data_IF_895250664739
#
_entry.id   IF_895250664739
#
_cell.length_a   1.000
_cell.length_b   1.000
_cell.length_c   1.000
_cell.angle_alpha   90.00
_cell.angle_beta   90.00
_cell.angle_gamma   90.00
#
_symmetry.space_group_name_H-M   'P 1'
#
loop_
_entity.id
_entity.type
_entity.pdbx_description
1 polymer ?
#
# COMPACT_ATOMS: atom_id res chain seq x y z
N UNK A 1 21.29 -1.83 25.49
CA UNK A 1 21.81 -0.46 24.44
C UNK A 1 21.19 -0.34 23.08
N UNK A 2 20.51 0.78 22.81
CA UNK A 2 19.59 1.09 21.78
C UNK A 2 20.85 1.82 20.51
N UNK A 3 20.80 0.72 19.70
CA UNK A 3 21.49 0.76 18.46
C UNK A 3 21.06 2.26 17.75
N UNK A 4 21.39 3.30 17.86
CA UNK A 4 20.97 4.49 17.11
C UNK A 4 20.60 4.16 15.52
N UNK A 5 19.41 3.81 15.47
CA UNK A 5 18.46 3.93 14.23
C UNK A 5 20.05 4.16 13.36
N UNK A 6 20.72 3.31 12.54
CA UNK A 6 21.31 3.90 11.06
C UNK A 6 20.52 4.48 10.21
N UNK A 7 21.09 5.71 10.17
CA UNK A 7 20.41 6.60 9.40
C UNK A 7 21.24 6.00 8.00
N UNK A 8 20.22 5.26 7.23
CA UNK A 8 20.34 4.92 5.56
C UNK A 8 21.38 6.12 4.87
N UNK A 9 22.54 6.08 4.78
CA UNK A 9 23.24 7.31 4.36
C UNK A 9 22.67 6.63 2.54
N UNK A 10 22.04 7.86 2.04
CA UNK A 10 22.07 7.90 0.35
C UNK A 10 22.91 8.25 0.03
N UNK A 11 23.32 7.84 -1.36
CA UNK A 11 24.17 8.00 -2.25
C UNK A 11 24.02 9.26 -3.04
N UNK A 12 25.31 10.24 -3.27
CA UNK A 12 24.82 11.01 -3.57
C UNK A 12 23.83 11.24 -5.45
N UNK A 13 24.30 10.00 -6.03
CA UNK A 13 23.47 10.06 -7.28
C UNK A 13 22.51 9.52 -7.06
N UNK A 14 21.88 9.09 -6.26
CA UNK A 14 20.24 8.34 -5.94
C UNK A 14 19.69 9.69 -5.25
N UNK A 15 19.83 10.82 -5.01
CA UNK A 15 18.89 11.42 -4.38
C UNK A 15 17.84 12.42 -5.19
N UNK A 16 18.23 12.62 -6.70
CA UNK A 16 17.33 13.65 -7.38
C UNK A 16 15.89 11.93 -7.43
N UNK A 17 16.52 10.72 -7.27
CA UNK A 17 15.20 10.02 -7.88
C UNK A 17 14.59 9.04 -6.37
N UNK A 18 15.34 9.57 -5.28
CA UNK A 18 14.86 9.41 -4.28
C UNK A 18 14.33 10.23 -3.37
N UNK A 19 13.49 11.30 -3.82
CA UNK A 19 13.03 12.27 -2.88
C UNK A 19 11.90 12.33 -4.37
N UNK A 20 10.38 13.45 -3.96
CA UNK A 20 9.42 13.53 -4.11
C UNK A 20 9.76 14.81 -5.07
N UNK A 21 9.33 14.71 -7.11
CA UNK A 21 9.54 15.80 -7.39
C UNK A 21 8.23 16.54 -7.22
N UNK A 22 8.62 17.85 -8.17
CA UNK A 22 7.46 18.79 -7.58
C UNK A 22 6.21 18.33 -8.09
N UNK A 23 5.87 17.44 -9.24
CA UNK A 23 4.41 16.86 -9.66
C UNK A 23 4.97 15.64 -9.96
N UNK A 24 4.68 14.53 -8.99
CA UNK A 24 4.56 12.75 -9.91
C UNK A 24 3.75 12.40 -10.91
N UNK A 25 3.50 13.19 -12.45
CA UNK A 25 2.75 12.74 -13.16
C UNK A 25 2.16 11.48 -13.61
N UNK A 26 3.06 10.47 -13.56
CA UNK A 26 2.53 9.09 -13.79
C UNK A 26 1.67 8.41 -12.32
N UNK A 27 1.65 8.93 -11.41
CA UNK A 27 1.01 8.83 -10.34
C UNK A 27 -0.22 9.54 -10.05
N UNK A 28 -0.14 11.09 -11.20
CA UNK A 28 -1.55 11.90 -11.12
C UNK A 28 -2.32 10.94 -12.41
N UNK A 29 -1.03 10.55 -13.56
CA UNK A 29 -2.05 9.68 -14.48
C UNK A 29 -2.87 8.13 -13.95
N UNK A 30 -2.10 7.59 -13.31
CA UNK A 30 -2.94 6.64 -12.49
C UNK A 30 -3.78 6.64 -11.98
N UNK A 31 -4.01 7.97 -11.01
CA UNK A 31 -5.34 8.52 -10.52
C UNK A 31 -6.35 8.92 -11.22
N UNK A 32 -5.92 9.49 -12.32
CA UNK A 32 -6.75 9.69 -13.20
C UNK A 32 -7.48 8.31 -13.83
N UNK A 33 -6.70 7.66 -14.21
CA UNK A 33 -7.19 6.25 -15.19
C UNK A 33 -8.08 5.80 -13.89
N UNK A 34 -7.39 5.28 -12.53
CA UNK A 34 -8.66 4.71 -11.90
C UNK A 34 -10.02 5.27 -11.21
N UNK A 35 -9.94 6.55 -11.70
CA UNK A 35 -11.14 7.41 -11.65
C UNK A 35 -12.13 6.97 -12.90
N UNK A 36 -11.26 7.41 -14.12
CA UNK A 36 -12.23 6.79 -15.06
C UNK A 36 -12.53 5.44 -15.08
N UNK A 37 -11.70 4.58 -14.68
CA UNK A 37 -12.04 2.64 -14.37
C UNK A 37 -13.41 2.31 -13.45
N UNK A 38 -12.90 2.94 -12.29
CA UNK A 38 -14.21 3.14 -11.40
C UNK A 38 -15.61 3.93 -11.77
N UNK A 39 -15.23 5.13 -12.72
CA UNK A 39 -16.35 5.58 -12.92
C UNK A 39 -17.18 4.65 -14.11
N UNK A 40 -16.49 4.58 -14.59
CA UNK A 40 -16.93 3.49 -15.85
C UNK A 40 -17.89 2.24 -15.73
N UNK A 41 -17.27 1.49 -14.60
CA UNK A 41 -17.49 0.56 -13.58
C UNK A 41 -18.83 0.52 -12.94
N UNK A 42 -18.86 2.15 -12.71
CA UNK A 42 -20.03 1.87 -11.64
C UNK A 42 -21.22 2.73 -12.98
N UNK A 43 -21.33 3.58 -13.59
CA UNK A 43 -22.02 4.17 -14.87
C UNK A 43 -22.37 2.74 -14.85
N UNK A 44 -21.64 1.83 -15.91
CA UNK A 44 -22.14 0.66 -16.36
C UNK A 44 -23.26 -0.01 -15.77
N UNK A 45 -22.71 -0.44 -14.36
CA UNK A 45 -23.14 -1.43 -13.46
C UNK A 45 -24.68 -0.50 -13.47
N UNK A 46 -24.74 0.72 -12.96
CA UNK A 46 -25.99 1.67 -12.62
C UNK A 46 -27.33 1.32 -14.05
N UNK A 47 -26.15 1.63 -14.95
CA UNK A 47 -27.08 1.92 -16.49
C UNK A 47 -27.91 0.33 -16.68
N UNK A 48 -26.99 -0.77 -16.47
CA UNK A 48 -27.30 -2.21 -16.72
C UNK A 48 -26.68 -2.57 -17.90
N UNK A 49 -26.06 -1.30 -18.17
CA UNK A 49 -24.72 -1.98 -19.67
C UNK A 49 -23.83 -2.56 -19.33
N UNK A 50 -22.75 -2.97 -18.36
CA UNK A 50 -22.22 -4.19 -18.14
C UNK A 50 -23.25 -4.97 -17.20
N UNK A 51 -22.82 -6.56 -17.43
CA UNK A 51 -22.62 -7.62 -16.21
C UNK A 51 -22.14 -7.33 -15.06
N UNK A 52 -22.76 -7.80 -13.92
CA UNK A 52 -22.32 -7.13 -12.50
C UNK A 52 -20.88 -7.73 -12.17
N UNK A 53 -20.50 -8.78 -13.12
CA UNK A 53 -19.10 -9.46 -12.69
C UNK A 53 -17.91 -8.55 -13.13
N UNK A 54 -18.53 -8.08 -14.39
CA UNK A 54 -17.47 -6.74 -15.36
C UNK A 54 -17.41 -5.69 -14.38
N UNK A 55 -18.77 -5.21 -13.91
CA UNK A 55 -18.37 -3.86 -12.66
C UNK A 55 -17.32 -4.11 -11.54
N UNK A 56 -17.41 -5.31 -10.75
CA UNK A 56 -16.73 -6.07 -9.76
C UNK A 56 -15.19 -5.78 -9.97
N UNK A 57 -14.79 -6.62 -11.50
CA UNK A 57 -13.39 -6.70 -11.98
C UNK A 57 -12.72 -5.03 -11.83
N UNK A 58 -13.71 -4.10 -12.75
CA UNK A 58 -13.23 -3.16 -13.24
C UNK A 58 -13.05 -2.28 -12.02
N UNK A 59 -13.77 -2.38 -11.05
CA UNK A 59 -13.48 -1.20 -9.70
C UNK A 59 -12.53 -1.91 -8.29
N UNK A 60 -12.19 -3.66 -8.61
CA UNK A 60 -10.96 -3.28 -7.75
C UNK A 60 -9.88 -3.32 -8.09
N UNK A 61 -9.78 -3.71 -9.97
CA UNK A 61 -8.59 -2.81 -10.86
C UNK A 61 -8.52 -2.16 -10.13
N UNK A 62 -9.21 -1.06 -10.33
CA UNK A 62 -9.28 0.78 -9.59
C UNK A 62 -8.77 1.27 -8.77
N UNK A 63 -10.08 0.14 -7.36
CA UNK A 63 -9.22 0.47 -6.01
C UNK A 63 -7.36 0.15 -6.17
N UNK A 64 -6.85 -1.14 -6.38
CA UNK A 64 -6.05 -1.64 -6.61
C UNK A 64 -5.08 -0.39 -7.09
N UNK A 65 -5.04 0.44 -8.18
CA UNK A 65 -4.73 1.37 -8.69
C UNK A 65 -4.89 2.85 -7.45
N UNK A 66 -5.77 3.11 -6.94
CA UNK A 66 -6.40 3.93 -6.44
C UNK A 66 -5.32 3.81 -5.02
N UNK A 67 -4.74 2.42 -4.58
CA UNK A 67 -3.78 2.25 -3.38
C UNK A 67 -2.56 3.21 -3.79
N UNK A 68 -2.44 2.65 -4.68
CA UNK A 68 -0.72 3.01 -4.88
C UNK A 68 -0.71 4.07 -5.07
N UNK A 69 -1.48 5.17 -5.73
CA UNK A 69 -2.06 6.26 -5.02
C UNK A 69 -1.97 7.35 -4.01
N UNK A 70 -3.12 6.46 -3.16
CA UNK A 70 -3.21 6.49 -1.22
C UNK A 70 -1.75 6.45 -0.98
N UNK A 71 -0.79 5.74 -1.59
CA UNK A 71 0.03 4.91 -0.72
C UNK A 71 1.72 6.00 -0.95
N UNK A 72 1.48 6.68 -2.81
CA UNK A 72 2.60 7.40 -2.77
C UNK A 72 2.29 8.66 -1.71
N UNK A 73 1.02 9.16 -1.69
CA UNK A 73 0.26 10.26 -1.12
C UNK A 73 1.26 10.32 0.48
N UNK A 74 1.12 8.85 1.34
CA UNK A 74 1.44 8.80 2.59
C UNK A 74 2.92 9.23 2.81
N UNK A 75 3.41 8.90 1.89
CA UNK A 75 5.23 9.18 1.71
C UNK A 75 5.27 10.43 1.42
N UNK A 76 4.53 11.22 1.28
CA UNK A 76 4.44 12.77 0.48
C UNK A 76 4.97 12.92 -1.15
N UNK A 77 5.10 11.63 -1.44
CA UNK A 77 5.92 10.99 -3.30
C UNK A 77 4.93 11.81 -4.39
N UNK A 78 3.53 11.96 -4.19
CA UNK A 78 3.24 12.15 -5.03
C UNK A 78 3.58 13.90 -5.59
N UNK A 79 4.02 14.78 -4.21
CA UNK A 79 4.54 16.14 -4.58
C UNK A 79 5.27 16.46 -3.38
N UNK A 80 6.58 17.61 -4.05
CA UNK A 80 6.58 18.51 -2.45
C UNK A 80 5.71 19.32 -1.83
N UNK A 81 4.45 19.10 -2.52
CA UNK A 81 3.23 20.20 -1.99
C UNK A 81 2.48 18.89 -0.92
N UNK A 82 2.34 19.54 0.47
CA UNK A 82 1.85 18.18 1.18
C UNK A 82 0.43 18.30 0.90
N UNK A 83 -0.19 19.60 0.68
CA UNK A 83 -1.65 20.06 0.32
C UNK A 83 -2.29 18.76 -0.97
N UNK A 84 -1.27 18.57 -1.84
CA UNK A 84 -1.38 18.09 -2.98
C UNK A 84 -1.54 16.61 -2.82
N UNK A 85 -0.49 16.07 -1.75
CA UNK A 85 -0.37 14.88 -1.19
C UNK A 85 -1.99 14.32 -0.35
N UNK A 86 -1.90 15.30 0.39
CA UNK A 86 -3.18 15.14 1.52
C UNK A 86 -5.09 14.91 0.45
N UNK A 87 -4.72 15.88 -0.50
CA UNK A 87 -6.00 15.49 -1.22
C UNK A 87 -5.58 14.09 -1.77
N UNK A 88 -4.69 14.07 -3.02
CA UNK A 88 -4.64 12.92 -3.53
C UNK A 88 -4.74 11.32 -3.00
N UNK A 89 -4.49 11.40 -1.51
CA UNK A 89 -4.08 10.59 -0.51
C UNK A 89 -5.62 10.35 0.03
N UNK A 90 -6.65 11.50 0.31
CA UNK A 90 -8.15 11.46 1.17
C UNK A 90 -8.88 10.84 -0.15
N UNK A 91 -9.00 11.51 -1.46
CA UNK A 91 -9.60 11.19 -2.64
C UNK A 91 -9.56 9.65 -2.80
N UNK A 92 -8.14 9.10 -2.95
CA UNK A 92 -7.74 7.87 -3.22
C UNK A 92 -8.84 6.90 -2.22
N UNK A 93 -8.58 6.78 -0.99
CA UNK A 93 -8.96 6.57 0.08
C UNK A 93 -10.87 6.14 0.18
N UNK A 94 -11.18 6.93 -0.73
CA UNK A 94 -12.70 6.93 -0.64
C UNK A 94 -13.29 5.78 -1.12
N UNK A 95 -12.79 4.63 -1.94
CA UNK A 95 -13.14 3.74 -2.81
C UNK A 95 -12.74 2.47 -1.88
N UNK A 96 -11.70 2.86 -1.03
CA UNK A 96 -10.63 1.48 -0.19
C UNK A 96 -11.81 0.79 0.56
N UNK A 97 -11.85 1.23 1.39
CA UNK A 97 -13.14 0.90 2.74
C UNK A 97 -14.09 1.80 3.16
N UNK A 98 -15.05 1.11 3.68
CA UNK A 98 -16.48 1.80 4.42
C UNK A 98 -15.98 2.71 5.26
N UNK A 99 -14.70 2.81 6.15
CA UNK A 99 -14.40 4.21 6.38
C UNK A 99 -12.92 4.56 6.13
N UNK A 100 -13.06 5.44 4.96
CA UNK A 100 -11.83 6.09 4.05
C UNK A 100 -11.00 6.97 4.80
N UNK A 101 -10.57 6.89 5.87
CA UNK A 101 -9.58 7.54 6.83
C UNK A 101 -7.99 7.76 6.29
N UNK A 102 -7.90 8.39 5.39
CA UNK A 102 -6.31 8.79 4.68
C UNK A 102 -5.42 9.13 5.95
N UNK A 103 -5.30 9.91 6.89
CA UNK A 103 -4.77 10.06 8.08
C UNK A 103 -4.26 8.64 8.87
N UNK A 104 -5.35 8.20 9.52
CA UNK A 104 -5.08 6.74 10.21
C UNK A 104 -4.31 5.61 9.52
N UNK A 105 -4.67 5.53 7.68
CA UNK A 105 -3.85 4.86 7.15
C UNK A 105 -2.44 5.39 7.04
N UNK A 106 -2.17 6.18 6.75
CA UNK A 106 -1.09 6.86 6.48
C UNK A 106 -0.25 6.71 7.76
N UNK A 107 -0.37 6.88 9.11
CA UNK A 107 0.11 6.99 10.85
C UNK A 107 0.57 5.07 10.45
N UNK A 108 -0.44 4.58 10.22
CA UNK A 108 -0.34 3.03 10.21
C UNK A 108 0.34 2.74 9.64
N UNK A 109 0.35 3.07 8.19
CA UNK A 109 1.60 2.82 7.49
C UNK A 109 3.01 3.08 7.56
N UNK A 110 3.12 4.44 8.44
CA UNK A 110 4.36 5.05 8.91
C UNK A 110 5.26 4.00 10.25
N UNK A 111 4.04 3.60 11.52
CA UNK A 111 4.72 2.26 12.10
C UNK A 111 5.13 1.56 11.32
N UNK A 112 4.48 0.49 10.46
CA UNK A 112 4.98 -0.60 9.42
C UNK A 112 6.34 -0.12 9.12
N UNK A 113 6.62 0.76 8.07
CA UNK A 113 8.20 1.65 7.68
C UNK A 113 9.04 1.76 8.88
N UNK A 114 8.40 1.83 10.11
CA UNK A 114 9.69 2.29 11.15
C UNK A 114 9.70 0.89 12.03
N UNK A 115 8.72 -0.23 11.82
CA UNK A 115 8.77 -1.19 12.95
C UNK A 115 8.83 -2.78 11.75
N UNK A 116 8.71 -2.89 10.55
CA UNK A 116 8.74 -3.94 9.61
C UNK A 116 8.68 -5.16 10.27
N UNK A 117 8.36 -6.27 10.40
CA UNK A 117 8.42 -7.17 10.81
C UNK A 117 8.17 -7.42 12.37
N UNK A 118 8.25 -6.71 12.99
CA UNK A 118 7.74 -6.75 14.52
C UNK A 118 6.64 -7.41 14.87
N UNK A 119 5.85 -7.83 16.21
CA UNK A 119 5.06 -8.32 16.34
C UNK A 119 3.79 -7.58 16.14
N UNK A 120 2.44 -7.84 16.01
CA UNK A 120 1.31 -7.66 15.61
C UNK A 120 0.95 -6.45 16.15
N UNK A 121 1.18 -5.76 17.62
CA UNK A 121 0.73 -4.63 18.73
C UNK A 121 1.97 -3.67 18.09
N UNK A 122 3.02 -3.62 17.37
CA UNK A 122 4.36 -3.08 16.86
C UNK A 122 3.79 -2.62 15.56
N UNK A 123 3.79 -3.88 14.70
CA UNK A 123 3.39 -3.44 13.22
C UNK A 123 2.01 -4.40 12.92
N UNK A 124 1.50 -3.45 12.45
CA UNK A 124 0.00 -3.86 12.12
C UNK A 124 -0.26 -5.07 11.01
N UNK A 125 0.91 -4.63 9.93
CA UNK A 125 0.88 -6.00 8.56
C UNK A 125 1.63 -6.82 9.22
N UNK A 126 1.88 -7.33 10.32
CA UNK A 126 2.59 -8.47 11.04
C UNK A 126 1.24 -9.43 11.32
N UNK A 127 0.21 -8.68 11.04
CA UNK A 127 -1.28 -9.83 10.87
C UNK A 127 -1.58 -10.21 9.81
N UNK A 128 -0.76 -10.15 8.64
CA UNK A 128 -0.44 -10.80 6.87
C UNK A 128 0.19 -11.91 7.07
N UNK A 129 0.93 -12.11 8.10
CA UNK A 129 1.73 -12.99 8.02
C UNK A 129 1.49 -14.07 9.54
N UNK A 130 0.99 -13.38 9.81
CA UNK A 130 0.46 -14.24 11.85
C UNK A 130 0.09 -15.29 11.70
N UNK A 131 -0.12 -16.29 12.60
CA UNK A 131 -1.02 -17.22 13.00
C UNK A 131 -1.22 -18.60 12.38
N UNK A 132 -2.13 -19.33 11.96
CA UNK A 132 -2.25 -20.68 11.37
C UNK A 132 -2.38 -20.12 9.88
N UNK A 133 -1.57 -21.07 8.57
CA UNK A 133 -1.58 -20.75 7.01
C UNK A 133 -3.37 -20.40 6.82
N UNK A 134 -4.10 -21.47 7.20
CA UNK A 134 -5.45 -21.77 7.18
C UNK A 134 -6.48 -20.06 7.37
N UNK A 135 -5.69 -19.44 8.35
CA UNK A 135 -6.62 -18.25 8.31
C UNK A 135 -5.48 -17.10 7.53
N UNK A 136 -5.06 -17.06 6.87
CA UNK A 136 -4.00 -16.11 6.24
C UNK A 136 -5.53 -15.34 5.00
N UNK A 137 -5.74 -16.19 4.08
CA UNK A 137 -7.21 -15.56 3.47
C UNK A 137 -7.76 -14.52 4.14
N UNK A 138 -8.41 -15.07 5.19
CA UNK A 138 -9.30 -14.38 5.76
C UNK A 138 -8.94 -13.42 6.51
N UNK A 139 -7.53 -12.90 6.80
CA UNK A 139 -6.71 -12.03 7.74
C UNK A 139 -6.10 -10.79 6.41
N UNK A 140 -6.43 -11.55 5.26
CA UNK A 140 -6.04 -10.27 3.82
C UNK A 140 -7.29 -9.81 3.93
N UNK A 141 -8.06 -10.66 3.73
CA UNK A 141 -9.55 -9.80 3.28
C UNK A 141 -10.29 -8.50 4.43
N UNK A 142 -9.51 -8.76 5.17
CA UNK A 142 -9.94 -7.88 7.09
C UNK A 142 -8.86 -6.89 7.42
N UNK A 143 -7.81 -6.93 6.74
CA UNK A 143 -6.58 -5.97 6.96
C UNK A 143 -6.78 -4.40 7.27
N UNK A 144 -7.82 -3.89 6.58
CA UNK A 144 -8.18 -2.76 6.88
C UNK A 144 -9.06 -2.60 7.93
N UNK A 145 -9.79 -3.71 8.61
CA UNK A 145 -10.34 -3.54 9.51
C UNK A 145 -9.08 -3.68 10.89
N UNK A 146 -8.48 -4.54 10.49
CA UNK A 146 -7.10 -4.57 11.83
C UNK A 146 -6.45 -3.26 12.17
N UNK A 147 -6.75 -2.35 10.86
CA UNK A 147 -5.80 -1.25 10.91
C UNK A 147 -6.95 -0.43 11.61
N UNK A 148 -8.07 -0.33 11.33
CA UNK A 148 -9.00 0.75 12.66
C UNK A 148 -9.02 -0.10 14.06
N UNK A 149 -8.76 -1.25 14.15
CA UNK A 149 -8.46 -1.89 15.56
C UNK A 149 -7.58 -0.90 16.55
N UNK A 150 -6.63 -1.06 15.43
CA UNK A 150 -5.29 -0.89 15.65
C UNK A 150 -4.95 0.61 15.55
N UNK A 151 -5.72 1.59 14.96
CA UNK A 151 -5.45 2.84 14.98
C UNK A 151 -6.27 3.53 16.18
N UNK A 152 -7.50 2.53 16.70
CA UNK A 152 -8.69 3.34 17.66
C UNK A 152 -8.29 2.86 18.70
N UNK A 153 -7.13 2.07 19.23
CA UNK A 153 -6.42 1.69 20.72
C UNK A 153 -5.21 2.47 20.70
N UNK A 154 -5.02 3.71 20.42
CA UNK A 154 -3.73 4.16 20.22
C UNK A 154 -4.74 5.71 20.16
N UNK A 155 -5.99 6.08 19.81
CA UNK A 155 -5.75 7.51 20.07
C UNK A 155 -5.58 8.47 21.35
N UNK A 156 -5.26 7.93 22.62
CA UNK A 156 -4.52 8.85 23.25
C UNK A 156 -3.06 9.55 22.70
N UNK A 157 -2.73 8.52 22.26
CA UNK A 157 -1.31 8.91 21.50
C UNK A 157 -1.25 9.74 20.32
N UNK A 158 -2.55 10.09 19.74
CA UNK A 158 -2.87 10.90 18.45
C UNK A 158 -3.14 12.38 18.59
N UNK A 159 -2.79 13.29 17.55
CA UNK A 159 -3.34 14.74 18.17
C UNK A 159 -4.93 15.00 18.12
N UNK A 160 -5.26 15.71 18.51
CA UNK A 160 -6.97 15.99 18.57
C UNK A 160 -7.43 16.20 17.94
N UNK A 161 -6.73 16.71 16.57
CA UNK A 161 -7.30 17.32 15.29
C UNK A 161 -7.40 15.66 14.33
N UNK A 162 -6.60 15.15 14.33
CA UNK A 162 -6.38 13.88 13.84
C UNK A 162 -7.72 13.12 13.92
N UNK A 163 -8.03 12.71 15.36
CA UNK A 163 -9.03 12.70 15.69
C UNK A 163 -10.19 13.17 15.91
N UNK A 164 -10.55 13.91 15.78
CA UNK A 164 -11.61 14.83 15.62
C UNK A 164 -11.92 14.76 13.50
N UNK A 165 -10.91 14.81 12.61
CA UNK A 165 -11.03 14.79 11.62
C UNK A 165 -11.71 12.85 10.96
N UNK A 166 -10.71 11.98 11.87
CA UNK A 166 -11.14 10.49 12.03
C UNK A 166 -12.60 10.41 11.90
N UNK A 167 -13.06 10.76 13.29
CA UNK A 167 -14.79 10.25 13.39
C UNK A 167 -15.43 11.14 12.88
N UNK A 168 -15.14 12.48 12.26
CA UNK A 168 -15.89 13.16 11.39
C UNK A 168 -16.47 12.10 9.74
N UNK A 169 -14.94 12.11 9.52
CA UNK A 169 -15.31 10.82 7.97
C UNK A 169 -15.58 9.23 8.66
N UNK A 170 -15.55 9.01 9.73
CA UNK A 170 -16.37 7.83 9.95
C UNK A 170 -17.29 7.59 10.00
N UNK A 171 -18.05 8.74 10.65
CA UNK A 171 -19.50 9.22 10.87
C UNK A 171 -20.05 9.54 9.46
N UNK A 172 -19.81 10.37 8.85
CA UNK A 172 -20.24 10.82 7.17
C UNK A 172 -19.90 9.14 6.26
N UNK A 173 -19.08 9.01 6.59
CA UNK A 173 -18.89 7.63 5.47
C UNK A 173 -20.16 6.46 5.91
N UNK A 174 -20.33 6.31 7.43
CA UNK A 174 -21.35 5.79 7.77
C UNK A 174 -22.75 5.85 7.41
N UNK A 175 -23.09 7.31 7.44
CA UNK A 175 -24.38 7.73 7.34
C UNK A 175 -24.58 7.40 5.72
N UNK A 176 -23.33 8.30 4.99
CA UNK A 176 -23.63 7.63 3.38
C UNK A 176 -24.24 6.58 3.30
N UNK A 177 -23.35 5.88 3.59
CA UNK A 177 -23.35 4.15 3.13
C UNK A 177 -24.64 3.78 4.14
N UNK A 178 -25.42 3.83 5.00
CA UNK A 178 -26.26 3.64 5.69
C UNK A 178 -27.45 4.04 5.09
N UNK A 179 -27.16 5.51 4.25
CA UNK A 179 -28.12 6.10 3.66
C UNK A 179 -28.62 5.34 2.51
N UNK A 180 -27.51 5.23 1.68
CA UNK A 180 -27.38 4.57 0.12
C UNK A 180 -28.52 2.81 0.94
N UNK A 181 -27.82 2.17 1.85
CA UNK A 181 -28.67 0.53 1.79
C UNK A 181 -29.92 1.00 2.02
N UNK A 182 -30.29 1.60 3.36
CA UNK A 182 -31.63 1.97 3.82
C UNK A 182 -33.03 2.78 2.48
N UNK A 183 -32.02 3.01 1.64
CA UNK A 183 -32.73 3.50 0.55
C UNK A 183 -32.78 2.86 -1.13
N UNK A 184 -32.49 1.30 -0.47
CA UNK A 184 -32.51 0.16 -1.31
C UNK A 184 -31.74 -0.17 -2.17
N UNK A 185 -30.48 0.64 -2.04
CA UNK A 185 -29.13 0.09 -2.89
C UNK A 185 -27.94 -0.52 -2.41
N UNK A 186 -28.65 -1.21 -1.24
CA UNK A 186 -27.67 -2.41 -0.62
C UNK A 186 -27.26 -3.35 -1.57
N UNK A 187 -27.88 -3.71 -2.71
CA UNK A 187 -26.92 -5.10 -3.62
C UNK A 187 -25.70 -3.95 -4.45
N UNK A 188 -25.96 -2.73 -4.96
CA UNK A 188 -25.67 -1.86 -5.91
C UNK A 188 -23.99 -1.51 -5.05
N UNK A 189 -24.38 -1.33 -3.61
CA UNK A 189 -23.15 -1.37 -3.03
C UNK A 189 -22.39 -2.18 -2.03
N UNK A 190 -23.05 -3.36 -2.48
CA UNK A 190 -22.32 -4.71 -2.25
C UNK A 190 -21.43 -5.19 -3.43
N UNK A 191 -22.02 -4.63 -4.86
CA UNK A 191 -21.30 -5.26 -5.51
C UNK A 191 -20.86 -4.60 -6.25
N UNK A 192 -20.95 -2.93 -6.26
CA UNK A 192 -20.30 -1.78 -7.03
C UNK A 192 -19.04 -1.63 -6.09
N UNK A 193 -19.00 -1.57 -4.88
CA UNK A 193 -18.21 -0.81 -3.77
C UNK A 193 -17.25 -2.11 -2.93
N UNK A 194 -18.20 -2.48 -2.29
CA UNK A 194 -17.65 -3.38 -1.04
C UNK A 194 -17.13 -4.68 -1.52
N UNK A 195 -17.78 -5.04 -2.20
CA UNK A 195 -17.21 -6.59 -2.81
C UNK A 195 -15.75 -6.10 -3.75
N UNK A 196 -16.10 -5.71 -4.44
CA UNK A 196 -14.64 -4.63 -5.39
C UNK A 196 -13.20 -4.32 -4.87
N UNK A 197 -13.89 -3.99 -3.17
CA UNK A 197 -12.61 -2.93 -2.60
C UNK A 197 -12.23 -4.07 -1.45
N UNK A 198 -12.96 -5.66 -1.51
CA UNK A 198 -12.95 -6.68 -0.39
C UNK A 198 -11.77 -6.97 -1.39
N UNK A 199 -11.99 -7.42 -3.28
CA UNK A 199 -11.16 -8.39 -3.70
C UNK A 199 -9.91 -7.45 -4.25
N UNK A 200 -9.82 -6.20 -3.79
CA UNK A 200 -8.55 -5.30 -4.01
C UNK A 200 -7.64 -5.59 -2.72
N UNK A 201 -8.01 -5.26 -1.59
CA UNK A 201 -7.25 -5.39 -0.23
C UNK A 201 -6.73 -6.99 -0.20
N UNK A 202 -7.82 -8.07 -0.32
CA UNK A 202 -7.29 -9.26 -0.32
C UNK A 202 -5.98 -9.75 -0.98
N UNK A 203 -5.81 -9.10 -2.17
CA UNK A 203 -4.67 -8.95 -3.46
C UNK A 203 -3.66 -8.10 -2.55
N UNK A 204 -3.92 -7.09 -1.89
CA UNK A 204 -2.87 -6.18 -1.66
C UNK A 204 -2.28 -6.62 -0.30
N UNK A 205 -2.72 -7.13 0.75
CA UNK A 205 -2.77 -7.63 1.75
C UNK A 205 -2.12 -9.05 1.47
N UNK A 206 -2.16 -9.69 0.53
CA UNK A 206 -0.88 -10.87 0.08
C UNK A 206 -0.07 -10.07 -0.25
N UNK A 207 -0.23 -9.41 -1.59
CA UNK A 207 0.89 -8.67 -2.49
C UNK A 207 1.90 -8.03 -2.12
N UNK A 208 1.48 -7.50 -0.94
CA UNK A 208 2.36 -5.97 -0.74
C UNK A 208 2.87 -6.12 0.86
N UNK A 209 2.10 -6.98 1.87
CA UNK A 209 1.88 -6.88 3.18
C UNK A 209 2.17 -8.53 3.51
N UNK A 210 2.65 -9.20 3.27
CA UNK A 210 2.91 -11.02 3.01
C UNK A 210 4.03 -11.16 2.09
N UNK A 211 3.78 -11.43 0.99
CA UNK A 211 4.73 -11.41 -0.14
C UNK A 211 6.16 -11.23 0.48
N UNK A 212 5.88 -9.64 0.67
CA UNK A 212 7.20 -8.79 0.38
C UNK A 212 8.55 -9.27 1.81
N UNK A 213 7.53 -9.82 2.87
CA UNK A 213 8.25 -9.62 4.31
C UNK A 213 8.26 -11.07 4.88
N UNK A 214 8.06 -12.22 4.02
CA UNK A 214 7.99 -13.27 4.12
C UNK A 214 9.68 -13.78 3.47
N UNK A 215 10.73 -14.80 4.68
CA UNK A 215 10.56 -15.29 5.27
C UNK A 215 10.47 -14.79 6.81
N UNK A 216 10.36 -13.08 6.70
CA UNK A 216 10.59 -12.59 8.13
C UNK A 216 11.67 -12.90 9.06
N UNK A 217 12.79 -12.50 8.52
CA UNK A 217 14.19 -12.37 8.94
C UNK A 217 14.62 -11.87 9.86
N UNK A 218 14.07 -10.92 9.77
CA UNK A 218 14.90 -9.49 10.25
C UNK A 218 13.63 -8.52 10.72
N UNK A 219 13.70 -7.79 11.46
CA UNK A 219 13.06 -6.42 11.93
C UNK A 219 13.47 -5.39 11.02
N UNK A 220 12.59 -4.17 10.88
CA UNK A 220 13.01 -2.97 10.28
C UNK A 220 14.52 -2.42 11.10
N UNK A 221 14.04 -1.81 12.42
CA UNK A 221 15.31 -1.52 13.35
C UNK A 221 16.42 -2.05 13.89
N UNK A 222 16.36 -3.80 13.31
CA UNK A 222 17.53 -4.56 13.44
C UNK A 222 18.30 -4.65 11.69
N UNK A 223 18.18 -5.08 10.81
CA UNK A 223 18.55 -4.92 9.73
C UNK A 223 17.40 -4.39 8.19
N UNK A 224 17.54 -3.09 7.95
CA UNK A 224 16.47 -2.56 6.81
C UNK A 224 16.78 -3.15 5.40
N UNK A 225 17.46 -4.22 5.17
CA UNK A 225 18.50 -4.90 4.30
C UNK A 225 17.45 -6.12 3.73
N UNK A 226 16.83 -6.51 4.95
CA UNK A 226 16.52 -7.84 4.81
C UNK A 226 14.99 -7.69 5.20
N UNK A 227 14.87 -6.75 6.17
CA UNK A 227 13.30 -6.42 6.58
C UNK A 227 12.01 -6.91 5.68
N UNK A 228 12.62 -6.25 4.25
CA UNK A 228 11.58 -7.25 3.45
C UNK A 228 12.29 -7.17 2.25
N UNK A 229 12.05 -7.73 1.24
CA UNK A 229 12.45 -7.96 -0.07
C UNK A 229 12.62 -7.72 -1.35
N UNK A 230 13.06 -7.76 -2.27
CA UNK A 230 12.81 -7.35 -4.03
C UNK A 230 12.40 -8.82 -4.59
N UNK A 231 11.52 -8.66 -4.94
CA UNK A 231 10.91 -9.93 -6.29
C UNK A 231 11.67 -9.82 -7.33
N UNK A 232 13.05 -10.33 -7.57
CA UNK A 232 13.55 -9.82 -9.12
C UNK A 232 13.23 -11.65 -9.55
N UNK A 233 13.50 -10.69 -11.07
CA UNK A 233 13.07 -11.74 -12.35
C UNK A 233 11.36 -12.09 -12.53
N UNK A 234 11.31 -11.81 -13.96
CA UNK A 234 10.01 -11.99 -14.56
C UNK A 234 9.22 -10.08 -14.30
N UNK A 235 10.68 -9.59 -14.23
CA UNK A 235 9.85 -7.87 -14.21
C UNK A 235 8.79 -7.50 -15.50
N UNK A 236 8.72 -7.81 -16.46
CA UNK A 236 8.07 -7.91 -17.73
C UNK A 236 6.47 -7.74 -17.11
N UNK A 237 5.96 -9.21 -16.48
CA UNK A 237 5.20 -9.72 -15.78
C UNK A 237 5.08 -8.84 -14.40
N UNK A 238 5.86 -9.30 -13.44
CA UNK A 238 5.45 -8.71 -12.12
C UNK A 238 5.45 -7.20 -11.68
N UNK A 239 6.52 -6.02 -12.55
CA UNK A 239 6.29 -4.53 -12.37
C UNK A 239 4.90 -3.97 -12.67
N UNK A 240 4.60 -4.21 -13.82
CA UNK A 240 3.50 -3.71 -14.58
C UNK A 240 1.80 -4.53 -13.85
N UNK A 241 1.93 -5.84 -13.50
CA UNK A 241 0.60 -6.04 -12.30
C UNK A 241 1.04 -5.70 -10.95
N UNK A 242 2.21 -5.66 -10.04
CA UNK A 242 2.27 -5.00 -8.70
C UNK A 242 2.63 -3.49 -9.11
N UNK A 243 2.52 -2.43 -10.04
CA UNK A 243 2.96 -1.56 -10.27
C UNK A 243 4.68 -1.14 -9.19
N UNK A 244 5.41 -1.60 -9.83
CA UNK A 244 6.47 -1.66 -9.02
C UNK A 244 7.07 -2.30 -7.77
N UNK A 245 6.35 -2.43 -6.85
CA UNK A 245 5.84 -2.95 -5.78
C UNK A 245 6.75 -4.20 -5.61
N UNK A 246 7.05 -5.20 -6.85
CA UNK A 246 8.20 -6.48 -6.75
C UNK A 246 9.43 -5.68 -6.39
N UNK A 247 9.33 -4.29 -6.29
CA UNK A 247 10.92 -3.81 -5.71
C UNK A 247 10.58 -3.12 -4.19
N UNK A 248 9.67 -4.10 -3.14
CA UNK A 248 9.11 -3.25 -1.88
C UNK A 248 10.69 -3.21 -1.31
N UNK A 249 11.58 -3.78 -0.88
CA UNK A 249 13.06 -3.18 -0.54
C UNK A 249 13.23 -2.28 -0.79
N UNK A 250 12.94 -1.71 -2.12
CA UNK A 250 13.61 -0.56 -2.47
C UNK A 250 12.58 0.96 -1.81
N UNK A 251 11.13 0.44 -1.81
CA UNK A 251 10.33 1.08 -1.28
C UNK A 251 10.44 1.44 0.22
N UNK A 252 10.93 0.35 1.07
CA UNK A 252 11.42 0.62 2.34
C UNK A 252 12.76 1.57 2.31
N UNK A 253 13.44 1.52 1.47
CA UNK A 253 14.76 2.11 1.64
C UNK A 253 14.54 3.45 1.29
N UNK A 254 13.66 4.35 0.53
CA UNK A 254 13.64 4.80 -0.48
C UNK A 254 12.36 5.71 0.04
N UNK A 255 11.15 6.07 1.09
CA UNK A 255 10.19 6.22 0.77
C UNK A 255 9.42 7.10 -0.01
N UNK A 256 10.40 8.26 0.41
CA UNK A 256 10.14 9.19 -0.76
C UNK A 256 10.03 9.59 -2.21
N UNK A 257 10.51 8.48 -2.65
CA UNK A 257 10.07 7.84 -4.30
C UNK A 257 9.24 7.55 -4.89
N UNK A 258 8.64 7.92 -6.05
CA UNK A 258 7.27 7.73 -6.14
C UNK A 258 7.37 5.93 -6.90
N UNK A 259 6.58 5.41 -6.99
CA UNK A 259 6.81 3.93 -7.25
C UNK A 259 7.09 3.74 -8.57
N UNK A 260 6.95 4.32 -9.57
CA UNK A 260 7.59 4.24 -11.18
C UNK A 260 9.05 4.60 -10.65
N UNK A 261 9.71 4.98 -9.49
CA UNK A 261 11.21 5.28 -9.82
C UNK A 261 12.06 3.88 -9.18
N UNK A 262 11.71 3.02 -8.55
CA UNK A 262 11.87 1.87 -8.09
C UNK A 262 13.17 1.04 -9.09
N UNK A 263 12.93 0.64 -9.83
CA UNK A 263 13.30 0.06 -10.47
C UNK A 263 14.75 0.68 -11.00
N UNK A 264 14.70 1.91 -11.20
CA UNK A 264 16.01 2.61 -11.89
C UNK A 264 16.50 3.22 -10.49
N UNK A 265 15.82 3.29 -9.29
CA UNK A 265 16.61 3.83 -8.56
C UNK A 265 17.84 2.60 -7.56
N UNK A 266 17.03 1.24 -7.70
CA UNK A 266 17.87 -0.14 -7.41
C UNK A 266 18.96 -0.43 -8.72
N UNK A 267 19.09 -0.12 -10.10
CA UNK A 267 19.64 0.03 -11.05
C UNK A 267 20.86 0.46 -10.93
N UNK A 268 20.63 1.89 -10.60
CA UNK A 268 21.61 3.26 -10.96
C UNK A 268 22.96 2.78 -9.92
N UNK A 269 22.11 2.65 -8.68
CA UNK A 269 23.21 1.99 -7.95
C UNK A 269 23.31 0.74 -7.27
N UNK A 270 23.56 -0.45 -8.49
CA UNK A 270 22.95 -1.58 -8.00
C UNK A 270 24.18 -2.27 -6.91
N UNK A 271 25.65 -2.28 -7.63
CA UNK A 271 26.33 -2.42 -6.39
C UNK A 271 26.58 -2.24 -5.09
N UNK A 272 26.22 -1.09 -5.11
CA UNK A 272 25.93 -0.19 -3.52
C UNK A 272 25.03 -1.00 -2.76
N UNK A 273 23.58 -0.92 -3.54
CA UNK A 273 22.61 -2.17 -2.74
C UNK A 273 23.12 -4.14 -2.70
N UNK A 274 23.54 -4.17 -3.58
CA UNK A 274 24.04 -5.59 -3.13
C UNK A 274 25.31 -5.71 -2.13
N UNK A 275 25.82 -4.72 -1.96
CA UNK A 275 27.27 -4.79 -0.74
C UNK A 275 26.72 -5.04 0.74
N UNK A 276 25.31 -4.35 0.83
CA UNK A 276 24.54 -4.12 1.97
C UNK A 276 23.63 -6.11 2.07
N UNK A 277 23.87 -6.79 1.37
CA UNK A 277 23.42 -7.82 1.20
C UNK A 277 21.71 -8.19 1.56
N UNK A 278 20.89 -7.59 0.37
CA UNK A 278 19.73 -7.36 0.76
C UNK A 278 18.98 -8.71 0.27
N UNK A 279 17.61 -8.54 1.11
CA UNK A 279 16.78 -9.64 0.78
C UNK A 279 16.33 -9.92 -0.72
N UNK A 280 16.64 -10.72 -1.67
CA UNK A 280 16.38 -10.89 -2.89
C UNK A 280 15.54 -12.28 -2.94
N UNK A 281 14.22 -12.18 -3.70
CA UNK A 281 13.39 -13.33 -4.09
C UNK A 281 13.03 -13.26 -5.53
N UNK A 282 12.87 -14.76 -6.19
CA UNK A 282 12.79 -14.93 -7.49
C UNK A 282 10.69 -14.94 -7.38
N UNK A 283 10.35 -15.17 -8.48
CA UNK A 283 9.12 -14.47 -8.34
C UNK A 283 8.00 -15.76 -7.72
N UNK A 284 8.87 -17.05 -7.47
CA UNK A 284 8.15 -18.10 -7.21
C UNK A 284 8.83 -18.22 -5.10
N UNK A 285 9.26 -17.05 -4.95
CA UNK A 285 9.60 -17.22 -3.53
C UNK A 285 10.68 -18.10 -2.94
N UNK A 286 11.78 -18.47 -3.91
CA UNK A 286 13.04 -18.77 -3.22
C UNK A 286 14.29 -17.95 -3.23
N UNK A 287 14.50 -17.69 -2.22
CA UNK A 287 15.71 -16.78 -2.07
C UNK A 287 16.93 -17.16 -2.92
N UNK A 288 17.25 -15.78 -3.29
CA UNK A 288 18.71 -15.78 -4.47
C UNK A 288 19.48 -14.89 -3.73
N UNK A 289 20.54 -15.55 -4.12
CA UNK A 289 21.89 -14.96 -3.25
C UNK A 289 22.42 -14.08 -4.24
N UNK A 290 23.06 -13.08 -3.98
CA UNK A 290 24.12 -12.31 -4.30
C UNK A 290 24.24 -12.67 -6.28
N UNK A 291 25.24 -14.54 -5.73
CA UNK A 291 26.00 -14.89 -6.78
C UNK A 291 25.07 -15.68 -8.12
N UNK A 292 23.89 -16.07 -7.47
CA UNK A 292 22.50 -16.36 -8.76
C UNK A 292 21.98 -15.02 -9.72
N UNK A 293 22.66 -13.87 -9.18
CA UNK A 293 22.35 -12.61 -9.68
C UNK A 293 23.11 -12.33 -10.64
N UNK A 294 24.10 -13.00 -10.28
CA UNK A 294 25.06 -12.30 -11.70
C UNK A 294 25.35 -13.13 -12.77
N UNK A 295 24.82 -14.69 -12.49
CA UNK A 295 25.07 -15.55 -13.58
C UNK A 295 23.45 -15.44 -14.21
#
# INVERSE_FOLDING_TARGET
MSNPATRLTIPAELRPLARAPSIAWPTVALFAAATLLYSTGLYGGLSGSLPVWAVVLMNALAVFWFFTVMHDAAHNSVSTNRTLNDTFGQLSALTFSVWPVYKAFRYVHMQHHRFANADDDTDPDRYCGSGPAWQLPLRWLTMDFKYYVWYLSRLNQRPTREIINTLRIMTAATLFHGTLIFSGYAWEFFFFFFLPARVAIFFLAFAFDYLPHTPYKTTQPDNPWQATNNRIGMEWLLTPVLLYQNYHLVHHLYPLAPFYRYIRLWKMAEEYHLSHQPLLMTPLGKEKTIREKVS
#
